data_IF_551976207074
#
_entry.id   IF_551976207074
#
_cell.length_a   1.000
_cell.length_b   1.000
_cell.length_c   1.000
_cell.angle_alpha   90.00
_cell.angle_beta   90.00
_cell.angle_gamma   90.00
#
_symmetry.space_group_name_H-M   'P 1'
#
loop_
_entity.id
_entity.type
_entity.pdbx_description
1 polymer ?
#
# COMPACT_ATOMS: atom_id res chain seq x y z
N UNK A 1 1.07 26.05 -6.11
CA UNK A 1 2.07 24.99 -6.46
C UNK A 1 1.62 24.86 -4.93
N UNK A 2 2.23 24.73 -4.43
CA UNK A 2 2.51 24.14 -2.35
C UNK A 2 0.99 23.87 -1.94
N UNK A 3 -0.19 24.85 -2.12
CA UNK A 3 -1.11 24.35 -2.08
C UNK A 3 -1.98 22.67 -2.55
N UNK A 4 -1.74 22.74 -4.00
CA UNK A 4 -2.09 21.36 -4.28
C UNK A 4 -1.47 20.48 -3.85
N UNK A 5 -0.03 20.43 -3.57
CA UNK A 5 0.52 19.04 -2.91
C UNK A 5 0.29 18.98 -1.84
N UNK A 6 -0.20 20.23 -0.92
CA UNK A 6 -0.86 19.52 0.61
C UNK A 6 -2.31 19.52 0.24
N UNK A 7 -3.06 20.14 -0.20
CA UNK A 7 -4.03 19.22 -0.88
C UNK A 7 -4.05 17.80 -0.64
N UNK A 8 -3.62 17.56 -2.00
CA UNK A 8 -2.93 16.00 -2.39
C UNK A 8 -2.52 15.23 -1.06
N UNK A 9 -1.58 15.63 -0.83
CA UNK A 9 -0.97 14.82 0.61
C UNK A 9 -2.04 14.55 1.79
N UNK A 10 -3.02 15.65 1.99
CA UNK A 10 -4.29 15.54 2.56
C UNK A 10 -4.94 14.61 2.69
N UNK A 11 -5.60 14.26 1.30
CA UNK A 11 -6.48 13.38 0.75
C UNK A 11 -5.54 12.12 0.98
N UNK A 12 -4.61 12.26 0.51
CA UNK A 12 -3.69 10.68 0.64
C UNK A 12 -3.44 10.31 2.43
N UNK A 13 -3.33 11.14 3.46
CA UNK A 13 -3.25 10.87 4.33
C UNK A 13 -4.56 10.63 4.90
N UNK A 14 -5.82 10.87 4.60
CA UNK A 14 -7.22 10.53 4.73
C UNK A 14 -7.69 9.47 4.08
N UNK A 15 -7.46 9.23 3.21
CA UNK A 15 -8.03 7.53 2.17
C UNK A 15 -6.52 6.62 2.44
N UNK A 16 -5.48 6.89 2.91
CA UNK A 16 -4.57 5.48 3.07
C UNK A 16 -4.68 5.48 4.45
N UNK A 17 -4.48 6.63 5.78
CA UNK A 17 -5.13 6.68 7.02
C UNK A 17 -6.58 5.35 7.50
N UNK A 18 -7.71 5.85 6.93
CA UNK A 18 -8.84 5.49 7.20
C UNK A 18 -8.81 3.53 6.92
N UNK A 19 -7.81 3.84 5.65
CA UNK A 19 -7.91 1.57 5.05
C UNK A 19 -6.76 1.52 6.29
N UNK A 20 -5.59 1.98 6.65
CA UNK A 20 -5.05 1.14 7.39
C UNK A 20 -5.48 1.18 8.89
N UNK A 21 -6.48 1.28 9.34
CA UNK A 21 -7.45 1.21 10.53
C UNK A 21 -8.34 -0.14 10.34
N UNK A 22 -8.30 -0.99 9.25
CA UNK A 22 -9.50 -2.00 8.76
C UNK A 22 -9.10 -3.36 9.63
N UNK A 23 -7.61 -3.49 9.96
CA UNK A 23 -7.35 -4.53 10.85
C UNK A 23 -8.12 -5.07 12.27
N UNK A 24 -8.58 -3.49 12.33
CA UNK A 24 -9.38 -3.57 14.02
C UNK A 24 -10.50 -3.82 14.02
N UNK A 25 -11.23 -4.04 13.03
CA UNK A 25 -13.02 -3.89 12.58
C UNK A 25 -12.73 -5.54 12.79
N UNK A 26 -11.61 -6.44 12.47
CA UNK A 26 -11.99 -7.88 12.29
C UNK A 26 -12.67 -8.73 12.77
N UNK A 27 -11.81 -8.40 14.86
CA UNK A 27 -12.38 -9.14 15.40
C UNK A 27 -13.86 -8.96 16.11
N UNK A 28 -14.18 -7.55 16.43
CA UNK A 28 -15.64 -6.78 16.48
C UNK A 28 -16.66 -7.19 15.37
N UNK A 29 -16.30 -7.03 14.16
CA UNK A 29 -17.66 -7.16 13.21
C UNK A 29 -17.37 -9.60 13.83
N UNK A 30 -16.57 -9.98 13.22
CA UNK A 30 -16.31 -11.61 13.54
C UNK A 30 -17.42 -11.49 14.76
N UNK A 31 -17.44 -11.02 15.88
CA UNK A 31 -17.74 -11.44 17.48
C UNK A 31 -19.00 -11.24 17.31
N UNK A 32 -19.29 -10.25 16.61
CA UNK A 32 -20.89 -9.37 16.80
C UNK A 32 -22.02 -10.03 15.59
N UNK A 33 -21.69 -10.44 14.30
CA UNK A 33 -22.14 -11.05 13.28
C UNK A 33 -21.84 -12.79 13.31
N UNK A 34 -21.38 -13.10 14.69
CA UNK A 34 -21.08 -14.59 14.32
C UNK A 34 -20.56 -15.28 13.51
N UNK A 35 -19.73 -14.47 12.46
CA UNK A 35 -18.84 -15.45 11.33
C UNK A 35 -17.51 -15.46 11.43
N UNK A 36 -16.87 -16.02 11.43
CA UNK A 36 -15.42 -16.24 10.67
C UNK A 36 -14.93 -14.95 10.77
N UNK A 37 -13.32 -14.79 10.81
CA UNK A 37 -12.30 -13.90 10.08
C UNK A 37 -11.88 -14.18 8.89
N UNK A 38 -12.24 -15.03 7.72
CA UNK A 38 -12.15 -15.65 6.74
C UNK A 38 -12.64 -14.59 6.08
N UNK A 39 -14.31 -14.38 6.19
CA UNK A 39 -14.57 -13.60 5.39
C UNK A 39 -14.70 -12.00 5.46
N UNK A 40 -14.48 -11.76 6.31
CA UNK A 40 -13.89 -9.84 6.75
C UNK A 40 -12.72 -9.83 5.71
N UNK A 41 -11.87 -10.88 6.32
CA UNK A 41 -10.09 -10.39 5.85
C UNK A 41 -10.17 -10.83 4.16
N UNK A 42 -10.89 -11.81 3.83
CA UNK A 42 -11.37 -11.88 2.57
C UNK A 42 -11.30 -10.75 1.74
N UNK A 43 -12.74 -9.89 1.99
CA UNK A 43 -13.06 -9.01 1.39
C UNK A 43 -12.47 -7.70 0.91
N UNK A 44 -11.21 -7.13 2.55
CA UNK A 44 -10.06 -6.67 2.79
C UNK A 44 -8.64 -7.01 1.54
N UNK A 45 -9.02 -8.21 1.77
CA UNK A 45 -8.57 -8.97 0.68
C UNK A 45 -8.97 -8.29 -1.33
N UNK A 46 -9.88 -8.50 -1.34
CA UNK A 46 -10.18 -8.12 -2.81
C UNK A 46 -10.21 -6.46 -3.01
N UNK A 47 -10.48 -6.25 -1.76
CA UNK A 47 -10.19 -4.53 -1.62
C UNK A 47 -8.62 -4.25 -2.54
N UNK A 48 -7.65 -4.78 -1.58
CA UNK A 48 -6.58 -4.27 -2.50
C UNK A 48 -6.19 -4.66 -3.37
N UNK A 49 -6.81 -5.98 -4.29
CA UNK A 49 -7.00 -6.62 -5.45
C UNK A 49 -7.64 -5.64 -6.38
N UNK A 50 -8.71 -5.52 -6.11
CA UNK A 50 -9.62 -4.34 -6.71
C UNK A 50 -8.80 -3.08 -6.94
N UNK A 51 -8.14 -2.37 -5.78
CA UNK A 51 -7.44 -1.09 -6.48
C UNK A 51 -6.33 -1.29 -6.93
N UNK A 52 -5.39 -2.67 -7.02
CA UNK A 52 -4.17 -2.92 -8.30
C UNK A 52 -5.02 -2.80 -9.32
N UNK A 53 -5.38 -3.43 -9.36
CA UNK A 53 -6.42 -4.07 -10.75
C UNK A 53 -7.01 -2.55 -11.82
N UNK A 54 -7.60 -2.01 -11.25
CA UNK A 54 -8.31 -0.55 -11.65
C UNK A 54 -7.75 0.50 -11.36
N UNK A 55 -6.44 0.58 -10.67
CA UNK A 55 -5.72 2.00 -10.90
C UNK A 55 -4.85 2.26 -12.08
N UNK A 56 -4.66 1.27 -12.89
CA UNK A 56 -4.83 1.50 -14.79
C UNK A 56 -6.01 2.62 -15.08
N UNK A 57 -6.67 2.21 -15.23
CA UNK A 57 -7.89 2.67 -15.77
C UNK A 57 -8.45 3.98 -14.91
N UNK A 58 -8.79 4.22 -14.25
CA UNK A 58 -9.01 5.21 -13.12
C UNK A 58 -7.56 6.09 -13.47
N UNK A 59 -6.41 5.72 -13.59
CA UNK A 59 -5.07 6.56 -13.94
C UNK A 59 -5.52 7.27 -15.13
N UNK A 60 -6.06 6.58 -16.26
CA UNK A 60 -5.90 6.84 -17.79
C UNK A 60 -7.51 7.52 -17.82
N UNK A 61 -8.36 7.45 -17.26
CA UNK A 61 -9.59 8.31 -17.09
C UNK A 61 -9.28 9.62 -16.56
N UNK A 62 -8.20 9.75 -15.18
CA UNK A 62 -7.73 11.18 -14.38
C UNK A 62 -7.03 12.22 -15.20
N UNK A 63 -6.20 11.26 -16.44
CA UNK A 63 -5.33 12.14 -17.37
C UNK A 63 -6.26 12.63 -18.27
N UNK A 64 -7.25 12.29 -18.51
CA UNK A 64 -8.47 12.87 -19.59
C UNK A 64 -9.49 13.64 -19.24
N UNK A 65 -9.58 13.50 -17.94
CA UNK A 65 -10.81 14.41 -17.01
C UNK A 65 -10.55 15.23 -16.18
N UNK A 66 -9.34 15.03 -15.59
CA UNK A 66 -8.53 15.64 -14.84
C UNK A 66 -8.69 14.74 -13.21
N UNK A 67 -8.00 14.98 -12.48
CA UNK A 67 -7.76 14.40 -11.24
C UNK A 67 -8.87 14.35 -10.18
N UNK A 68 -9.24 15.96 -10.21
CA UNK A 68 -10.19 16.24 -9.09
C UNK A 68 -11.20 15.59 -9.41
N UNK A 69 -11.71 15.76 -10.51
CA UNK A 69 -13.15 14.90 -11.18
C UNK A 69 -13.47 13.26 -10.54
N UNK A 70 -12.29 12.23 -10.98
CA UNK A 70 -11.92 11.07 -10.27
C UNK A 70 -11.89 10.81 -8.61
N UNK A 71 -10.89 12.07 -8.68
CA UNK A 71 -11.51 11.75 -6.79
C UNK A 71 -12.47 12.22 -6.40
N UNK A 72 -12.85 12.70 -6.90
CA UNK A 72 -14.61 12.97 -6.24
C UNK A 72 -15.23 11.84 -6.41
N UNK A 73 -15.34 11.32 -7.52
CA UNK A 73 -15.88 9.66 -7.48
C UNK A 73 -15.56 8.87 -6.77
N UNK A 74 -14.25 8.62 -6.48
CA UNK A 74 -13.32 8.03 -5.22
C UNK A 74 -14.14 8.01 -3.93
N UNK A 75 -14.24 9.59 -4.06
CA UNK A 75 -14.49 9.73 -2.51
C UNK A 75 -15.86 9.31 -2.03
N UNK A 76 -16.49 9.28 -3.02
CA UNK A 76 -17.90 9.47 -2.89
C UNK A 76 -18.44 7.58 -3.62
N UNK A 77 -17.35 6.52 -3.56
CA UNK A 77 -17.46 5.21 -3.37
C UNK A 77 -17.00 4.92 -2.09
N UNK A 78 -16.11 5.68 -1.78
CA UNK A 78 -15.57 5.63 -0.53
C UNK A 78 -16.27 5.79 0.42
N UNK A 79 -16.99 6.87 0.66
CA UNK A 79 -18.37 6.77 1.77
C UNK A 79 -19.33 5.74 1.66
N UNK A 80 -19.63 5.66 0.51
CA UNK A 80 -20.60 4.57 0.18
C UNK A 80 -20.21 3.29 1.23
N UNK A 81 -19.12 2.75 0.19
CA UNK A 81 -18.28 1.64 1.05
C UNK A 81 -18.46 1.52 2.35
N UNK A 82 -17.84 2.87 3.20
CA UNK A 82 -18.09 2.73 4.72
C UNK A 82 -19.65 2.60 5.11
N UNK A 83 -20.77 3.57 4.52
CA UNK A 83 -22.09 3.45 4.63
C UNK A 83 -22.76 1.94 4.29
N UNK A 84 -22.37 1.03 3.60
CA UNK A 84 -22.51 -0.05 3.41
C UNK A 84 -22.16 -0.96 4.43
N UNK A 85 -20.67 -1.05 5.16
CA UNK A 85 -20.12 -1.33 6.04
C UNK A 85 -20.62 -1.44 7.10
N UNK A 86 -20.94 0.11 7.61
CA UNK A 86 -21.86 0.18 8.94
C UNK A 86 -23.55 -0.33 9.23
N UNK A 87 -23.57 -0.55 8.04
CA UNK A 87 -25.07 -1.40 7.90
C UNK A 87 -25.20 -3.11 7.77
N UNK A 88 -23.55 -3.39 7.90
CA UNK A 88 -23.73 -5.07 7.97
C UNK A 88 -24.34 -5.96 8.44
N UNK A 89 -25.22 -6.64 8.08
CA UNK A 89 -26.17 -7.48 8.55
C UNK A 89 -24.90 -9.33 8.15
N UNK A 90 -24.79 -9.48 7.08
CA UNK A 90 -24.55 -10.29 6.65
C UNK A 90 -23.29 -10.12 5.23
N UNK A 91 -23.03 -11.67 4.93
CA UNK A 91 -21.57 -11.63 3.94
C UNK A 91 -21.65 -10.89 2.62
N UNK A 92 -22.73 -10.12 2.20
CA UNK A 92 -22.35 -9.34 1.03
C UNK A 92 -22.67 -7.62 0.74
N UNK A 93 -22.73 -7.43 2.17
CA UNK A 93 -22.52 -5.99 2.56
C UNK A 93 -21.17 -6.15 2.58
N UNK A 94 -20.33 -6.91 3.54
CA UNK A 94 -18.91 -7.28 4.03
C UNK A 94 -18.36 -6.73 2.48
N UNK A 95 -18.99 -7.87 1.73
CA UNK A 95 -17.92 -7.80 0.26
C UNK A 95 -18.41 -6.71 -0.88
N UNK A 96 -19.46 -6.06 -0.79
CA UNK A 96 -19.96 -4.77 -1.41
C UNK A 96 -19.06 -3.54 -1.19
N UNK A 97 -19.01 -3.49 0.71
CA UNK A 97 -18.58 -2.42 0.84
C UNK A 97 -16.80 -2.07 0.47
N UNK A 98 -16.43 -3.44 0.96
CA UNK A 98 -14.87 -3.63 0.35
C UNK A 98 -14.73 -3.64 -1.10
N UNK A 99 -15.64 -4.06 -2.04
CA UNK A 99 -15.21 -3.61 -3.38
C UNK A 99 -15.35 -2.17 -3.33
N UNK A 100 -16.49 -1.39 -3.03
CA UNK A 100 -16.76 -0.04 -3.49
C UNK A 100 -15.38 0.89 -2.69
N UNK A 101 -14.90 0.14 -1.82
CA UNK A 101 -13.47 1.05 -1.24
C UNK A 101 -12.17 0.44 -2.36
N UNK A 102 -12.46 -0.35 -2.61
CA UNK A 102 -11.14 -0.91 -3.29
C UNK A 102 -11.06 0.09 -4.74
N UNK A 103 -12.58 0.16 -5.40
CA UNK A 103 -12.73 1.02 -6.37
C UNK A 103 -12.07 2.35 -6.08
N UNK A 104 -12.79 2.76 -5.16
CA UNK A 104 -12.41 4.43 -4.50
C UNK A 104 -11.26 4.44 -4.50
N UNK A 105 -10.43 3.45 -3.90
CA UNK A 105 -8.71 3.85 -3.90
C UNK A 105 -7.91 3.90 -4.75
N UNK A 106 -8.66 3.04 -5.95
CA UNK A 106 -8.49 3.01 -7.39
C UNK A 106 -8.21 4.35 -7.98
N UNK A 107 -9.45 5.32 -7.72
CA UNK A 107 -10.14 6.28 -8.47
C UNK A 107 -9.61 7.53 -7.85
N UNK A 108 -9.44 7.44 -6.49
CA UNK A 108 -8.83 8.69 -5.27
C UNK A 108 -7.73 8.28 -5.05
N UNK A 109 -6.95 7.28 -5.07
CA UNK A 109 -5.68 7.04 -4.30
C UNK A 109 -4.54 7.60 -4.74
N UNK A 110 -3.35 6.59 -4.66
CA UNK A 110 -1.94 7.42 -4.76
C UNK A 110 -1.42 7.29 -6.60
N UNK A 111 -2.18 6.45 -7.42
CA UNK A 111 -1.27 6.72 -8.86
C UNK A 111 -2.00 7.89 -9.25
N UNK A 112 -3.38 8.23 -9.09
CA UNK A 112 -4.19 9.59 -9.58
C UNK A 112 -3.50 11.08 -8.72
N UNK A 113 -3.32 11.15 -7.54
CA UNK A 113 -2.82 12.02 -7.11
C UNK A 113 -1.24 11.85 -7.65
N UNK A 114 -0.42 11.33 -7.45
CA UNK A 114 0.77 11.17 -8.21
C UNK A 114 0.97 11.33 -9.53
N UNK A 115 -0.12 10.97 -10.39
CA UNK A 115 0.19 11.62 -11.76
C UNK A 115 -0.31 13.48 -11.74
N UNK A 116 -1.03 13.64 -11.11
CA UNK A 116 -1.70 15.17 -10.56
C UNK A 116 -0.48 15.68 -10.44
N UNK A 117 0.31 15.64 -9.49
CA UNK A 117 1.14 16.39 -9.06
C UNK A 117 2.54 16.78 -9.82
N UNK A 118 2.97 15.36 -10.07
CA UNK A 118 3.54 15.08 -11.00
C UNK A 118 3.66 16.27 -12.36
N UNK A 119 2.75 16.37 -12.44
CA UNK A 119 2.55 17.39 -13.94
C UNK A 119 2.48 18.50 -13.61
N UNK A 120 1.88 18.91 -12.25
CA UNK A 120 2.23 20.34 -11.97
C UNK A 120 3.32 21.30 -11.35
N UNK A 121 4.36 20.15 -11.13
CA UNK A 121 5.06 20.36 -10.26
C UNK A 121 6.58 20.93 -11.37
N UNK A 122 7.04 21.79 -11.51
CA UNK A 122 8.40 21.77 -12.04
C UNK A 122 9.42 20.56 -11.67
N UNK A 123 10.35 20.66 -13.02
CA UNK A 123 11.03 18.76 -12.64
C UNK A 123 12.16 19.51 -11.40
N UNK A 124 12.41 20.38 -11.22
CA UNK A 124 13.98 20.47 -9.92
C UNK A 124 12.97 20.33 -8.40
N UNK A 125 11.40 20.43 -8.86
CA UNK A 125 10.79 20.15 -7.81
C UNK A 125 9.97 18.94 -6.98
N UNK A 126 9.97 18.60 -8.66
CA UNK A 126 9.01 17.45 -8.50
C UNK A 126 8.87 15.86 -7.56
N UNK A 127 10.62 15.68 -7.11
CA UNK A 127 10.99 14.92 -5.79
C UNK A 127 10.75 15.13 -4.89
N UNK A 128 11.08 16.38 -4.20
CA UNK A 128 10.20 17.07 -2.98
C UNK A 128 8.36 17.08 -2.94
N UNK A 129 7.89 17.30 -3.99
CA UNK A 129 6.50 17.19 -4.04
C UNK A 129 5.94 15.98 -3.93
N UNK A 130 6.25 15.19 -5.12
CA UNK A 130 5.74 13.48 -4.67
C UNK A 130 6.18 13.11 -3.39
N UNK A 131 7.60 13.55 -3.02
CA UNK A 131 7.89 12.52 -1.68
C UNK A 131 6.83 13.23 -0.60
N UNK A 132 6.53 14.64 -0.23
CA UNK A 132 5.54 14.83 0.67
C UNK A 132 4.17 14.01 0.20
N UNK A 133 3.86 14.37 -0.92
CA UNK A 133 2.84 13.15 -0.95
C UNK A 133 2.73 12.10 -0.56
N UNK A 134 3.39 11.02 -0.73
CA UNK A 134 4.23 9.80 -0.45
C UNK A 134 3.90 9.84 1.16
N UNK A 135 4.44 10.95 1.46
CA UNK A 135 4.83 10.85 3.30
C UNK A 135 3.27 11.29 3.92
N UNK A 136 2.51 11.74 3.67
CA UNK A 136 0.91 11.88 3.38
C UNK A 136 0.34 9.98 4.28
N UNK A 137 0.67 9.38 3.21
CA UNK A 137 0.06 7.88 3.35
C UNK A 137 0.24 7.39 4.80
N UNK A 138 1.59 7.87 5.27
CA UNK A 138 2.24 7.42 6.21
C UNK A 138 1.81 8.21 7.51
N UNK A 139 1.91 9.54 7.59
CA UNK A 139 1.43 10.52 8.16
C UNK A 139 -0.33 9.81 8.75
N UNK A 140 -1.05 9.55 7.72
CA UNK A 140 -2.29 8.72 6.95
C UNK A 140 -2.13 7.79 8.20
N UNK A 141 -1.15 6.69 7.90
CA UNK A 141 -1.59 5.47 9.09
C UNK A 141 -1.27 5.65 10.87
N UNK A 142 0.02 6.83 10.69
CA UNK A 142 -0.22 7.41 11.96
C UNK A 142 -1.21 7.94 13.18
N UNK A 143 -1.90 8.73 12.32
CA UNK A 143 -3.00 9.37 12.50
C UNK A 143 -4.51 8.80 12.77
N UNK A 144 -4.64 8.42 11.49
CA UNK A 144 -6.10 7.84 11.37
C UNK A 144 -6.02 5.90 12.57
N UNK A 145 -5.21 5.25 12.40
CA UNK A 145 -5.15 4.35 13.37
C UNK A 145 -5.69 4.64 14.62
N UNK A 146 -4.66 5.48 15.12
CA UNK A 146 -5.60 5.38 17.16
C UNK A 146 -6.76 6.12 16.97
N UNK A 147 -7.23 7.09 15.70
CA UNK A 147 -8.41 8.11 15.91
C UNK A 147 -9.38 6.70 15.27
N UNK A 148 -9.22 5.58 14.41
CA UNK A 148 -10.38 4.77 14.08
C UNK A 148 -10.21 3.97 15.58
N UNK A 149 -9.36 3.29 16.39
CA UNK A 149 -9.25 2.85 17.87
C UNK A 149 -10.14 3.65 18.61
N UNK A 150 -10.23 4.81 18.96
CA UNK A 150 -10.98 5.55 19.39
C UNK A 150 -12.50 5.82 19.37
N UNK A 151 -12.87 5.29 17.68
CA UNK A 151 -14.19 5.61 17.17
C UNK A 151 -15.07 4.32 17.48
N UNK A 152 -13.76 3.36 17.52
CA UNK A 152 -14.72 1.43 17.55
C UNK A 152 -14.55 1.77 19.14
N UNK A 153 -14.14 2.32 20.05
CA UNK A 153 -14.21 2.39 21.58
C UNK A 153 -15.61 3.23 22.05
N UNK A 154 -15.92 4.20 21.37
CA UNK A 154 -16.52 5.05 21.59
C UNK A 154 -17.99 5.19 20.61
N UNK A 155 -17.89 4.64 19.67
CA UNK A 155 -19.10 4.31 19.01
C UNK A 155 -19.16 2.91 18.43
N UNK A 156 -18.74 2.05 18.73
CA UNK A 156 -19.03 0.33 18.03
C UNK A 156 -18.41 0.41 17.16
N UNK A 157 -18.29 -0.66 16.41
CA UNK A 157 -17.74 -0.67 15.05
C UNK A 157 -18.42 -0.28 13.82
N UNK A 158 -20.13 -0.29 14.07
CA UNK A 158 -21.18 0.40 13.47
C UNK A 158 -21.31 2.10 12.97
N UNK A 159 -20.97 2.69 14.45
CA UNK A 159 -20.98 4.16 14.49
C UNK A 159 -19.25 4.31 13.80
N UNK A 160 -18.15 3.73 14.36
CA UNK A 160 -17.13 3.97 13.85
C UNK A 160 -17.13 4.37 11.63
N UNK A 161 -17.66 3.06 11.58
CA UNK A 161 -17.92 3.52 9.67
C UNK A 161 -18.33 4.75 9.12
N UNK A 162 -19.84 4.84 9.46
CA UNK A 162 -20.29 6.25 9.82
C UNK A 162 -18.88 7.31 9.60
N UNK A 163 -19.00 7.36 11.05
CA UNK A 163 -18.05 8.62 11.18
C UNK A 163 -16.57 8.65 10.45
N UNK A 164 -16.37 7.41 10.01
CA UNK A 164 -15.03 7.27 9.19
C UNK A 164 -15.78 7.80 7.76
N UNK A 165 -17.23 7.50 7.22
CA UNK A 165 -17.69 8.12 6.10
C UNK A 165 -17.81 9.47 6.34
N UNK A 166 -17.90 10.36 6.99
CA UNK A 166 -17.98 11.41 7.50
C UNK A 166 -16.17 11.92 7.05
N UNK A 167 -15.88 11.42 8.11
CA UNK A 167 -14.11 12.06 7.78
C UNK A 167 -13.59 11.57 5.94
N UNK A 168 -14.46 10.79 5.20
CA UNK A 168 -13.94 10.70 4.21
C UNK A 168 -14.57 11.47 3.01
N UNK A 169 -15.45 12.31 3.30
CA UNK A 169 -15.99 13.09 2.85
C UNK A 169 -15.35 14.85 2.89
N UNK A 170 -14.50 14.58 3.99
CA UNK A 170 -13.43 16.14 3.62
C UNK A 170 -13.06 16.01 3.03
N UNK A 171 -12.22 15.28 2.04
CA UNK A 171 -11.47 15.07 1.27
C UNK A 171 -12.59 15.70 -0.07
N UNK A 172 -13.71 16.23 -0.32
CA UNK A 172 -14.23 17.03 -1.30
C UNK A 172 -13.44 18.65 -1.56
N UNK A 173 -13.37 18.83 -0.41
CA UNK A 173 -12.78 20.55 -0.46
C UNK A 173 -11.75 20.41 -0.53
N UNK A 174 -10.68 19.49 -0.26
CA UNK A 174 -9.41 18.83 -0.72
C UNK A 174 -9.38 19.33 -2.10
N UNK A 175 -10.25 18.35 -2.77
CA UNK A 175 -10.41 18.09 -4.65
C UNK A 175 -10.37 19.37 -4.90
N UNK A 176 -11.29 20.08 -4.82
CA UNK A 176 -11.83 21.49 -5.09
C UNK A 176 -10.63 22.14 -5.61
N UNK A 177 -9.62 21.78 -4.44
CA UNK A 177 -8.15 22.84 -4.98
C UNK A 177 -7.23 22.13 -6.33
N UNK A 178 -7.70 21.01 -5.98
CA UNK A 178 -6.85 19.79 -7.28
C UNK A 178 -7.92 19.95 -9.05
N UNK A 179 -8.58 20.64 -8.31
CA UNK A 179 -9.43 21.48 -9.95
C UNK A 179 -8.64 21.93 -10.94
N UNK A 180 -7.96 22.68 -10.39
CA UNK A 180 -6.83 23.69 -11.02
C UNK A 180 -5.46 23.08 -11.82
N UNK A 181 -5.76 21.53 -11.72
CA UNK A 181 -4.92 20.69 -12.34
C UNK A 181 -5.68 20.06 -14.06
N UNK A 182 -5.17 21.08 -15.03
CA UNK A 182 -5.86 20.59 -16.31
C UNK A 182 -5.47 18.73 -16.39
N UNK A 183 -6.60 17.91 -17.15
CA UNK A 183 -6.01 17.18 -18.08
C UNK A 183 -5.66 17.52 -18.86
N UNK A 184 -4.12 16.90 -18.98
CA UNK A 184 -3.61 17.18 -20.76
C UNK A 184 -3.15 15.77 -20.80
N UNK A 185 -3.99 15.15 -21.40
CA UNK A 185 -3.29 14.02 -22.84
C UNK A 185 -2.40 14.92 -23.33
N UNK A 186 -1.00 14.98 -22.38
CA UNK A 186 -0.14 14.73 -23.06
C UNK A 186 0.88 13.06 -23.65
N UNK A 187 0.67 12.94 -24.38
CA UNK A 187 1.69 11.95 -25.10
C UNK A 187 2.59 11.91 -24.23
N UNK A 188 3.33 11.28 -23.63
CA UNK A 188 4.37 10.86 -22.83
C UNK A 188 5.03 11.00 -24.95
N UNK A 189 6.29 11.91 -24.96
CA UNK A 189 6.96 12.17 -25.73
C UNK A 189 8.20 11.17 -26.16
N UNK A 190 7.47 9.96 -27.10
CA UNK A 190 7.38 9.26 -27.94
C UNK A 190 9.13 9.04 -28.32
N UNK A 191 9.59 8.33 -27.30
CA UNK A 191 10.79 7.21 -27.54
C UNK A 191 10.58 6.35 -28.65
N UNK A 192 11.58 6.06 -29.25
CA UNK A 192 11.59 5.00 -30.51
C UNK A 192 11.23 3.62 -30.46
N UNK A 193 10.38 3.63 -28.83
CA UNK A 193 10.21 2.07 -28.78
C UNK A 193 8.35 2.44 -28.66
N UNK A 194 7.89 1.27 -28.96
CA UNK A 194 6.24 1.28 -28.92
C UNK A 194 6.17 0.98 -27.32
N UNK A 195 4.65 0.90 -26.91
CA UNK A 195 4.13 0.55 -25.70
C UNK A 195 4.54 -1.22 -25.87
N UNK A 196 3.95 -1.82 -26.98
CA UNK A 196 3.99 -3.37 -27.40
C UNK A 196 5.43 -4.06 -27.06
N UNK A 197 6.34 -3.33 -27.57
CA UNK A 197 7.75 -3.33 -27.66
C UNK A 197 8.19 -3.03 -26.21
N UNK A 198 7.91 -2.08 -25.09
CA UNK A 198 8.15 -2.24 -23.86
C UNK A 198 7.82 -3.28 -22.93
N UNK A 199 6.50 -3.64 -23.31
CA UNK A 199 6.50 -5.00 -22.91
C UNK A 199 6.75 -5.76 -22.68
N UNK A 200 7.00 -6.46 -24.34
CA UNK A 200 7.99 -7.54 -24.83
C UNK A 200 8.94 -7.28 -24.04
N UNK A 201 10.15 -6.27 -23.83
CA UNK A 201 11.12 -6.51 -23.36
C UNK A 201 11.31 -6.77 -21.97
N UNK A 202 10.12 -6.20 -21.33
CA UNK A 202 10.36 -6.10 -19.96
C UNK A 202 9.62 -7.79 -19.63
N UNK A 203 8.88 -8.13 -20.10
CA UNK A 203 8.14 -10.25 -20.02
C UNK A 203 9.43 -10.66 -19.99
N UNK A 204 10.44 -10.21 -21.48
CA UNK A 204 11.41 -11.72 -21.85
C UNK A 204 12.60 -11.48 -20.50
N UNK A 205 12.38 -10.50 -19.79
CA UNK A 205 13.64 -10.28 -19.11
C UNK A 205 13.52 -10.63 -17.47
N UNK A 206 14.47 -11.68 -17.46
CA UNK A 206 14.30 -12.81 -16.01
C UNK A 206 14.38 -11.71 -14.68
N UNK A 207 14.86 -10.28 -15.03
CA UNK A 207 15.14 -9.76 -13.89
C UNK A 207 13.57 -8.74 -13.41
N UNK A 208 13.09 -8.96 -14.46
CA UNK A 208 11.87 -8.75 -14.40
C UNK A 208 10.49 -9.05 -13.52
N UNK A 209 10.52 -10.27 -13.90
CA UNK A 209 10.07 -11.46 -13.02
C UNK A 209 10.73 -11.70 -11.87
N UNK A 210 11.53 -11.58 -11.31
CA UNK A 210 12.32 -11.57 -10.10
C UNK A 210 12.05 -10.49 -9.23
N UNK A 211 12.01 -9.27 -10.16
CA UNK A 211 11.60 -7.88 -8.73
C UNK A 211 9.92 -8.24 -8.40
N UNK A 212 9.35 -8.50 -9.58
CA UNK A 212 7.62 -8.78 -9.56
C UNK A 212 7.39 -9.66 -8.45
N UNK A 213 7.69 -10.93 -8.64
CA UNK A 213 7.91 -11.89 -7.72
C UNK A 213 8.40 -11.72 -6.31
N UNK A 214 9.80 -11.04 -6.13
CA UNK A 214 9.80 -9.98 -4.94
C UNK A 214 9.09 -9.44 -4.18
N UNK A 215 8.64 -8.41 -4.50
CA UNK A 215 7.89 -6.93 -4.49
C UNK A 215 6.00 -8.34 -4.75
N UNK A 216 5.74 -8.81 -4.76
CA UNK A 216 4.41 -9.62 -4.61
C UNK A 216 4.75 -10.24 -2.87
N UNK A 217 5.99 -10.37 -2.31
CA UNK A 217 5.80 -10.75 -0.56
C UNK A 217 6.05 -9.20 -0.21
N UNK A 218 6.28 -8.43 -0.46
CA UNK A 218 5.64 -7.25 0.20
C UNK A 218 4.54 -7.14 0.74
N UNK A 219 3.66 -6.81 -0.41
CA UNK A 219 2.03 -7.19 -0.30
C UNK A 219 1.43 -8.03 0.87
N UNK A 220 2.16 -9.10 0.40
CA UNK A 220 1.77 -10.65 1.56
C UNK A 220 2.12 -9.95 2.98
N UNK A 221 3.16 -9.69 3.04
CA UNK A 221 4.04 -8.98 4.63
C UNK A 221 2.67 -7.90 5.07
N UNK A 222 2.77 -6.75 4.49
CA UNK A 222 2.22 -5.43 4.83
C UNK A 222 1.04 -5.51 4.72
N UNK A 223 -0.09 -6.50 4.44
CA UNK A 223 -1.17 -6.66 4.47
C UNK A 223 -1.49 -7.78 5.65
N UNK A 224 -0.77 -8.34 5.61
CA UNK A 224 -1.16 -9.55 6.92
C UNK A 224 -0.85 -9.10 8.27
N UNK A 225 0.28 -8.50 8.29
CA UNK A 225 0.20 -7.36 9.65
C UNK A 225 -0.95 -6.59 9.88
N UNK A 226 -1.14 -5.56 8.93
CA UNK A 226 -1.91 -4.21 9.09
C UNK A 226 -3.37 -5.08 9.31
N UNK A 227 -3.95 -6.15 8.52
CA UNK A 227 -5.28 -6.93 8.72
C UNK A 227 -5.40 -7.81 10.10
N UNK A 228 -4.30 -8.39 10.74
CA UNK A 228 -4.37 -9.30 11.44
C UNK A 228 -3.20 -9.05 12.86
N UNK A 229 -2.85 -8.45 13.13
CA UNK A 229 -1.67 -7.46 13.92
C UNK A 229 -2.63 -7.33 15.33
N UNK A 230 -4.00 -6.51 15.14
CA UNK A 230 -4.55 -6.36 16.01
C UNK A 230 -5.42 -7.35 16.82
N UNK A 231 -6.09 -8.25 15.80
CA UNK A 231 -7.01 -9.95 16.25
C UNK A 231 -6.15 -10.61 17.06
N UNK A 232 -4.64 -10.92 16.05
CA UNK A 232 -3.30 -11.49 17.06
C UNK A 232 -3.47 -10.90 18.51
N UNK A 233 -3.53 -10.04 18.45
CA UNK A 233 -2.51 -9.19 19.89
C UNK A 233 -3.85 -9.36 21.08
N UNK A 234 -5.00 -9.26 20.22
CA UNK A 234 -6.29 -9.20 21.35
C UNK A 234 -6.52 -11.06 21.80
N UNK A 235 -6.13 -11.51 20.67
CA UNK A 235 -6.12 -13.22 21.44
C UNK A 235 -4.73 -13.20 22.26
N UNK A 236 -3.91 -12.70 22.49
CA UNK A 236 -3.07 -12.72 23.38
C UNK A 236 -3.38 -12.39 24.62
N UNK A 237 -4.32 -11.28 24.69
CA UNK A 237 -5.27 -11.48 25.94
C UNK A 237 -4.58 -9.49 26.13
N UNK A 238 -3.53 -8.95 25.18
CA UNK A 238 -3.40 -7.40 25.32
C UNK A 238 -4.33 -6.72 24.45
N UNK A 239 -4.04 -5.13 25.22
CA UNK A 239 -5.48 -4.71 24.90
C UNK A 239 -5.35 -3.55 23.40
N UNK A 240 -6.44 -3.68 23.29
CA UNK A 240 -6.76 -3.24 21.44
C UNK A 240 -6.06 -1.62 21.22
N UNK A 241 -5.85 -0.70 22.13
CA UNK A 241 -5.13 0.42 22.11
C UNK A 241 -3.56 0.27 21.80
N UNK A 242 -3.12 -1.23 22.26
CA UNK A 242 -1.59 -1.38 21.61
C UNK A 242 -1.45 -1.43 20.66
N UNK A 243 -2.55 -2.33 20.12
CA UNK A 243 -2.23 -2.59 18.84
C UNK A 243 -2.13 -1.62 17.82
N UNK A 244 -3.21 -0.71 17.81
CA UNK A 244 -3.32 0.54 16.60
C UNK A 244 -2.02 1.41 17.18
N UNK A 245 -1.66 1.88 18.27
CA UNK A 245 -0.27 2.55 18.90
C UNK A 245 1.05 1.83 17.69
N UNK A 246 0.46 0.36 17.97
CA UNK A 246 2.17 -0.39 17.35
C UNK A 246 1.98 0.11 15.68
N UNK A 247 0.71 -0.10 15.28
CA UNK A 247 0.52 0.39 14.02
C UNK A 247 0.73 1.45 13.28
N UNK A 248 0.60 2.57 14.35
CA UNK A 248 0.73 3.87 14.29
C UNK A 248 2.22 4.40 14.26
N UNK A 249 2.99 3.56 15.36
CA UNK A 249 4.22 3.55 14.83
C UNK A 249 4.63 2.68 13.93
N UNK A 250 4.35 1.64 13.46
CA UNK A 250 4.57 1.23 11.79
C UNK A 250 4.38 2.06 10.79
N UNK A 251 3.56 3.40 10.93
CA UNK A 251 3.48 4.19 10.10
C UNK A 251 4.61 5.37 10.10
N UNK A 252 5.19 5.32 11.84
CA UNK A 252 5.76 7.02 11.77
C UNK A 252 7.23 6.31 11.47
N UNK A 253 7.47 5.00 11.58
CA UNK A 253 8.87 4.79 11.64
C UNK A 253 9.19 4.57 10.05
N UNK A 254 7.97 4.36 9.13
CA UNK A 254 8.04 3.95 7.84
C UNK A 254 8.39 5.17 6.87
N UNK A 255 8.11 6.87 7.31
CA UNK A 255 8.71 7.96 6.80
C UNK A 255 9.54 8.16 6.76
N UNK A 256 10.83 6.96 8.05
CA UNK A 256 12.03 7.11 8.44
C UNK A 256 12.39 6.17 7.30
N UNK A 257 11.94 5.26 7.20
CA UNK A 257 12.79 4.10 6.63
C UNK A 257 12.75 4.24 4.70
N UNK A 258 11.34 4.80 4.54
CA UNK A 258 11.16 5.00 3.15
C UNK A 258 12.49 6.24 2.85
N UNK A 259 11.96 7.08 3.67
CA UNK A 259 13.30 8.16 2.93
C UNK A 259 14.75 7.85 3.02
N UNK A 260 15.02 6.84 4.35
CA UNK A 260 16.50 6.59 4.21
C UNK A 260 16.88 5.39 3.20
N UNK A 261 15.54 4.58 2.69
CA UNK A 261 15.82 3.84 1.30
C UNK A 261 16.03 4.28 0.23
N UNK A 262 15.70 5.54 0.06
CA UNK A 262 15.56 6.30 -1.02
C UNK A 262 16.98 6.84 -1.32
N UNK A 263 17.60 7.53 -0.54
CA UNK A 263 19.06 7.91 -0.26
C UNK A 263 19.90 7.01 -0.32
N UNK A 264 19.76 5.91 0.17
CA UNK A 264 20.90 4.81 -0.17
C UNK A 264 20.63 3.87 -1.22
N UNK A 265 19.54 4.13 -1.64
CA UNK A 265 19.19 3.43 -3.17
C UNK A 265 20.27 4.89 -4.16
N UNK A 266 20.26 5.99 -3.95
CA UNK A 266 20.99 6.66 -5.38
C UNK A 266 22.73 6.18 -4.69
N UNK A 267 23.05 6.01 -3.64
CA UNK A 267 24.14 5.34 -3.09
C UNK A 267 24.98 3.89 -3.51
N UNK A 268 24.07 3.03 -3.24
CA UNK A 268 24.25 1.35 -3.78
C UNK A 268 23.25 1.00 -4.31
N UNK A 269 24.16 -0.38 -4.60
CA UNK A 269 23.02 -1.27 -5.39
C UNK A 269 21.85 -1.51 -4.78
N UNK A 270 20.44 -1.60 -5.51
CA UNK A 270 19.41 -1.17 -5.17
C UNK A 270 19.05 -2.62 -4.99
N UNK A 271 19.20 -4.03 -5.80
CA UNK A 271 19.01 -4.96 -5.56
C UNK A 271 19.42 -5.41 -4.21
N UNK A 272 20.56 -5.54 -3.79
CA UNK A 272 21.44 -5.77 -2.65
C UNK A 272 20.49 -5.03 -1.21
N UNK A 273 20.08 -4.04 -1.51
CA UNK A 273 19.47 -3.24 -0.23
C UNK A 273 18.22 -4.10 -0.46
N UNK A 274 17.21 -4.20 -1.24
CA UNK A 274 16.11 -4.79 -1.28
C UNK A 274 16.04 -6.77 -1.00
N UNK A 275 17.36 -7.06 -0.94
CA UNK A 275 17.38 -8.58 -0.57
C UNK A 275 17.78 -8.07 0.85
N UNK A 276 18.59 -7.54 1.69
CA UNK A 276 18.83 -7.30 2.97
C UNK A 276 17.79 -6.56 3.62
N UNK A 277 16.59 -5.68 3.14
CA UNK A 277 15.38 -5.32 3.52
C UNK A 277 14.49 -6.66 3.78
N UNK A 278 14.73 -7.76 2.93
CA UNK A 278 13.62 -8.73 2.88
C UNK A 278 14.52 -9.70 3.94
N UNK A 279 15.43 -9.93 4.18
CA UNK A 279 16.23 -10.52 5.10
C UNK A 279 16.04 -10.08 6.53
N UNK A 280 15.97 -8.45 6.80
CA UNK A 280 16.26 -8.14 7.85
C UNK A 280 14.42 -8.00 8.73
N UNK A 281 13.25 -8.22 7.45
CA UNK A 281 12.39 -8.29 7.96
C UNK A 281 11.95 -10.18 8.61
N UNK A 282 12.16 -11.00 7.88
CA UNK A 282 12.20 -11.78 8.56
C UNK A 282 12.84 -12.03 9.68
N UNK A 283 14.06 -11.47 10.03
CA UNK A 283 14.64 -11.61 11.15
C UNK A 283 13.83 -11.11 12.25
N UNK A 284 12.82 -10.12 11.67
CA UNK A 284 12.30 -9.28 12.22
C UNK A 284 10.74 -10.22 13.11
N UNK A 285 10.58 -10.32 11.63
CA UNK A 285 9.15 -11.44 12.19
C UNK A 285 9.79 -12.63 13.06
N UNK A 286 10.79 -12.89 13.08
CA UNK A 286 11.63 -14.52 13.62
C UNK A 286 11.74 -13.95 15.54
N UNK A 287 12.20 -12.94 15.22
CA UNK A 287 12.22 -12.30 16.79
C UNK A 287 11.25 -12.04 17.19
N UNK A 288 10.11 -11.57 17.12
CA UNK A 288 8.85 -11.45 16.91
C UNK A 288 8.09 -12.65 17.55
N UNK A 289 8.28 -13.80 16.41
CA UNK A 289 7.37 -14.82 17.22
C UNK A 289 8.02 -15.55 18.47
N UNK A 290 9.33 -15.24 18.07
CA UNK A 290 10.18 -15.90 19.91
C UNK A 290 10.09 -15.11 20.91
N UNK A 291 9.31 -13.96 20.79
CA UNK A 291 10.25 -12.91 22.00
C UNK A 291 8.56 -13.12 22.80
N UNK A 292 8.30 -12.80 24.26
CA UNK A 292 7.09 -12.96 24.67
C UNK A 292 6.38 -11.62 24.33
N UNK A 293 4.96 -12.05 24.24
CA UNK A 293 4.10 -10.60 23.75
C UNK A 293 3.86 -9.61 24.99
N UNK A 294 4.61 -9.52 25.40
CA UNK A 294 4.70 -7.93 26.43
C UNK A 294 4.39 -6.54 24.97
N UNK A 295 3.95 -5.41 25.98
CA UNK A 295 3.58 -4.21 25.66
C UNK A 295 5.27 -3.66 24.83
N UNK A 296 6.32 -3.57 25.26
CA UNK A 296 7.70 -3.22 25.15
C UNK A 296 8.12 -3.94 23.23
N UNK A 297 8.17 -5.52 23.56
CA UNK A 297 8.37 -6.34 22.66
C UNK A 297 7.55 -5.72 21.50
N UNK A 298 6.18 -5.53 21.39
CA UNK A 298 5.10 -5.00 20.69
C UNK A 298 5.63 -3.98 19.82
N UNK A 299 5.87 -2.89 20.79
CA UNK A 299 5.77 -1.69 20.14
C UNK A 299 7.10 -1.51 19.46
N UNK A 300 8.30 -2.47 19.69
CA UNK A 300 9.29 -2.09 19.13
C UNK A 300 9.68 -3.11 17.97
N UNK A 301 8.39 -4.13 17.73
CA UNK A 301 8.52 -5.11 16.27
C UNK A 301 7.49 -3.88 15.55
N UNK A 302 6.79 -2.88 15.87
CA UNK A 302 6.01 -2.23 14.73
C UNK A 302 6.95 -1.48 14.88
N UNK A 303 7.70 -0.46 15.51
CA UNK A 303 9.20 0.74 15.22
C UNK A 303 10.04 -0.05 14.08
N UNK A 304 10.48 -1.25 14.46
CA UNK A 304 11.57 -2.12 13.34
C UNK A 304 10.34 -2.23 12.24
N UNK A 305 9.58 -2.76 11.81
CA UNK A 305 8.94 -3.46 11.23
C UNK A 305 8.89 -2.20 10.00
N UNK A 306 8.54 -1.21 11.00
CA UNK A 306 8.16 0.06 10.09
C UNK A 306 9.28 1.07 9.45
N UNK A 307 10.58 0.77 10.51
CA UNK A 307 11.83 1.03 9.14
C UNK A 307 11.88 0.36 7.67
N UNK A 308 11.13 -0.56 7.90
CA UNK A 308 11.35 -1.55 6.69
C UNK A 308 10.21 -1.58 5.89
N UNK A 309 8.94 -1.24 6.26
CA UNK A 309 8.04 -1.43 6.11
C UNK A 309 7.49 -1.05 4.55
N UNK A 310 7.54 0.10 3.72
CA UNK A 310 7.49 0.88 2.49
C UNK A 310 8.84 0.94 2.00
N UNK A 311 10.00 0.92 2.97
CA UNK A 311 11.45 1.32 2.39
C UNK A 311 11.55 0.28 0.80
N UNK A 312 10.81 -0.68 0.57
CA UNK A 312 11.28 -1.57 -0.81
C UNK A 312 10.49 -0.80 -2.00
N UNK A 313 9.42 0.25 -1.99
CA UNK A 313 8.89 1.09 -2.80
C UNK A 313 10.16 1.89 -3.70
N UNK A 314 10.60 2.40 -2.82
CA UNK A 314 11.43 3.51 -3.77
C UNK A 314 12.56 2.36 -4.44
N UNK A 315 13.17 1.66 -3.71
CA UNK A 315 14.26 0.55 -4.60
C UNK A 315 13.65 -0.44 -5.74
N UNK A 316 12.47 -0.45 -5.46
CA UNK A 316 11.84 -1.33 -6.50
C UNK A 316 11.49 -0.11 -7.89
N UNK A 317 10.71 1.22 -7.68
CA UNK A 317 10.44 1.47 -8.62
C UNK A 317 11.81 2.32 -9.26
N UNK A 318 12.95 2.27 -8.38
CA UNK A 318 13.92 2.81 -8.93
C UNK A 318 14.70 1.40 -9.24
N UNK A 319 15.03 0.83 -9.67
CA UNK A 319 15.12 -0.48 -10.52
C UNK A 319 14.24 -0.74 -11.71
N UNK A 320 13.37 -0.88 -11.67
CA UNK A 320 12.40 -0.39 -12.74
C UNK A 320 13.05 0.36 -13.89
N UNK A 321 13.48 1.95 -13.06
CA UNK A 321 13.67 2.91 -14.10
C UNK A 321 15.21 2.36 -14.42
N UNK A 322 16.35 1.83 -13.89
CA UNK A 322 17.61 1.40 -14.22
C UNK A 322 17.75 0.78 -14.94
N UNK A 323 16.85 -0.73 -15.24
CA UNK A 323 17.15 -1.25 -15.85
C UNK A 323 16.17 -1.28 -17.63
N UNK A 324 14.95 -0.45 -16.96
CA UNK A 324 13.96 -0.32 -18.41
C UNK A 324 14.24 1.17 -18.88
N UNK A 325 14.75 2.11 -18.37
CA UNK A 325 14.46 3.29 -18.49
C UNK A 325 13.23 4.15 -17.75
N UNK A 326 13.22 5.73 -18.28
CA UNK A 326 11.83 6.20 -17.44
C UNK A 326 10.83 6.29 -18.27
N UNK A 327 10.50 6.21 -20.20
CA UNK A 327 9.82 6.20 -20.41
C UNK A 327 8.42 5.55 -19.99
N UNK A 328 8.74 3.86 -19.95
CA UNK A 328 7.01 3.50 -19.42
C UNK A 328 7.25 3.18 -17.90
N UNK A 329 8.55 3.57 -17.22
CA UNK A 329 8.13 3.23 -15.89
C UNK A 329 7.17 3.10 -15.42
N UNK A 330 6.24 4.00 -15.25
CA UNK A 330 5.35 3.89 -14.35
C UNK A 330 4.10 2.77 -14.81
N UNK A 331 4.05 2.32 -16.08
CA UNK A 331 3.33 1.39 -16.56
C UNK A 331 3.73 0.07 -15.98
N UNK A 332 5.68 -0.31 -16.52
CA UNK A 332 6.09 -1.27 -15.91
C UNK A 332 5.98 -1.40 -14.20
N UNK A 333 6.19 -0.59 -13.81
CA UNK A 333 6.32 -0.50 -11.94
C UNK A 333 4.27 -0.47 -11.39
N UNK A 334 3.24 -0.24 -12.55
CA UNK A 334 2.14 -0.66 -12.14
C UNK A 334 1.75 -1.96 -12.07
N UNK A 335 2.60 -2.95 -13.47
CA UNK A 335 2.71 -4.61 -13.06
C UNK A 335 2.99 -5.01 -11.87
N UNK A 336 4.68 -4.77 -11.92
CA UNK A 336 4.98 -4.76 -10.15
C UNK A 336 3.86 -4.54 -9.05
N UNK A 337 3.19 -3.70 -9.00
CA UNK A 337 2.61 -2.97 -7.96
C UNK A 337 1.31 -3.98 -8.11
N UNK A 338 0.88 -4.32 -9.19
CA UNK A 338 -0.67 -5.52 -8.84
C UNK A 338 0.22 -6.89 -8.87
N UNK A 339 1.33 -7.20 -8.54
CA UNK A 339 1.69 -8.24 -7.86
C UNK A 339 1.64 -7.80 -6.51
N UNK A 340 2.28 -6.80 -5.87
CA UNK A 340 1.86 -6.61 -4.73
C UNK A 340 0.34 -6.57 -4.01
N UNK A 341 -0.28 -6.19 -4.96
CA UNK A 341 -1.84 -6.38 -4.67
C UNK A 341 -2.07 -8.00 -4.36
N UNK A 342 -1.60 -8.82 -5.15
CA UNK A 342 -2.21 -10.26 -5.51
C UNK A 342 -1.52 -10.77 -3.88
N UNK A 343 -0.31 -10.27 -3.86
CA UNK A 343 0.66 -10.88 -2.31
C UNK A 343 -0.32 -9.84 -0.99
N UNK A 344 -0.60 -9.03 -1.16
CA UNK A 344 -1.90 -8.05 -0.43
C UNK A 344 -3.19 -8.97 -0.11
N UNK A 345 -3.78 -9.73 -1.11
CA UNK A 345 -4.88 -10.52 -1.36
C UNK A 345 -4.49 -11.38 -0.39
N UNK A 346 -3.56 -12.22 -1.10
CA UNK A 346 -3.41 -13.52 -0.36
C UNK A 346 -2.70 -13.43 1.55
N UNK A 347 -1.83 -12.46 1.96
CA UNK A 347 -1.87 -12.27 2.85
C UNK A 347 -3.28 -11.54 4.02
N UNK A 348 -4.13 -10.96 3.58
CA UNK A 348 -5.12 -11.12 4.32
C UNK A 348 -6.15 -11.85 3.76
N UNK A 349 -6.18 -12.27 3.39
CA UNK A 349 -7.54 -13.77 3.20
C UNK A 349 -6.86 -15.18 4.03
N UNK A 350 -5.78 -15.19 3.78
CA UNK A 350 -4.85 -16.62 4.20
C UNK A 350 -4.72 -16.63 5.42
N UNK A 351 -4.40 -15.23 5.97
CA UNK A 351 -4.82 -15.34 7.09
C UNK A 351 -5.96 -15.68 8.62
N UNK A 352 -6.69 -14.60 7.78
CA UNK A 352 -8.43 -15.50 8.03
C UNK A 352 -8.36 -16.79 8.11
N UNK A 353 -8.50 -17.51 6.53
CA UNK A 353 -8.45 -18.68 6.53
C UNK A 353 -8.07 -20.00 8.05
N UNK A 354 -6.41 -19.79 8.03
CA UNK A 354 -5.81 -20.71 8.97
C UNK A 354 -6.49 -19.98 10.12
N UNK A 355 -6.12 -18.74 10.33
CA UNK A 355 -7.49 -18.77 12.03
C UNK A 355 -8.62 -19.59 12.17
N UNK A 356 -9.27 -19.08 10.99
CA UNK A 356 -10.79 -19.98 11.57
C UNK A 356 -10.59 -21.69 11.13
N UNK A 357 -9.27 -22.18 10.62
CA UNK A 357 -9.27 -23.71 10.45
C UNK A 357 -8.49 -24.45 11.68
N UNK A 358 -7.54 -23.71 11.61
CA UNK A 358 -6.57 -23.86 13.34
C UNK A 358 -6.77 -23.37 14.44
N UNK A 359 -7.18 -21.87 14.82
CA UNK A 359 -7.31 -20.92 16.16
C UNK A 359 -6.70 -20.10 16.23
N UNK A 360 -5.37 -20.47 15.29
CA UNK A 360 -4.32 -19.57 15.60
C UNK A 360 -3.75 -18.74 14.22
N UNK A 361 -2.64 -18.26 14.53
CA UNK A 361 -1.99 -17.38 13.23
C UNK A 361 -0.69 -18.06 13.29
N UNK A 362 -0.12 -18.84 13.99
CA UNK A 362 1.73 -19.50 14.15
C UNK A 362 2.11 -19.72 12.39
N UNK A 363 1.04 -20.36 11.63
CA UNK A 363 1.31 -20.52 10.21
C UNK A 363 1.61 -19.88 9.32
N UNK A 364 1.01 -18.80 9.85
CA UNK A 364 1.27 -17.51 9.01
C UNK A 364 2.28 -16.31 9.07
N UNK A 365 2.80 -16.70 10.78
CA UNK A 365 3.96 -16.30 10.98
C UNK A 365 5.68 -16.65 10.21
N UNK A 366 5.15 -18.11 10.46
CA UNK A 366 6.25 -18.45 9.89
C UNK A 366 6.18 -18.23 8.25
N UNK A 367 5.17 -18.97 7.75
CA UNK A 367 4.85 -18.22 5.73
C UNK A 367 5.76 -16.66 5.57
N UNK A 368 5.51 -15.93 6.75
CA UNK A 368 5.83 -14.51 6.50
C UNK A 368 7.65 -14.17 6.62
N UNK A 369 8.07 -15.19 7.56
CA UNK A 369 9.66 -15.34 8.23
C UNK A 369 10.09 -16.40 6.17
N UNK A 370 9.57 -17.54 5.95
CA UNK A 370 9.89 -18.43 5.03
C UNK A 370 9.68 -17.71 3.22
N UNK A 371 8.69 -16.85 3.38
CA UNK A 371 8.60 -15.57 2.24
C UNK A 371 9.81 -14.12 2.10
N UNK A 372 10.01 -13.98 3.34
CA UNK A 372 11.61 -13.38 3.28
C UNK A 372 12.23 -13.55 2.65
N UNK A 373 12.65 -14.54 3.23
CA UNK A 373 13.81 -15.19 2.78
C UNK A 373 14.11 -15.48 1.10
N UNK A 374 12.45 -15.81 0.75
CA UNK A 374 12.27 -16.50 -0.91
C UNK A 374 12.74 -15.24 -1.44
N UNK A 375 12.07 -14.33 -0.88
CA UNK A 375 12.15 -12.55 -1.74
C UNK A 375 13.31 -11.66 -1.81
N UNK A 376 14.37 -12.26 -1.01
CA UNK A 376 15.70 -12.10 -0.73
C UNK A 376 16.45 -12.59 -1.78
N UNK A 377 16.24 -13.92 -1.85
CA UNK A 377 17.02 -15.11 -3.03
C UNK A 377 16.16 -14.67 -4.29
N UNK A 378 15.26 -14.09 -4.70
CA UNK A 378 14.65 -13.33 -6.01
C UNK A 378 15.86 -12.09 -6.35
N UNK A 379 15.71 -11.37 -5.17
CA UNK A 379 16.01 -9.74 -5.65
C UNK A 379 17.58 -10.58 -6.16
N UNK A 380 18.90 -11.16 -5.49
CA UNK A 380 19.79 -11.64 -5.59
C UNK A 380 20.49 -11.78 -6.68
N UNK A 381 19.88 -12.21 -7.69
CA UNK A 381 20.09 -12.89 -9.18
C UNK A 381 19.96 -11.79 -9.83
N UNK A 382 19.06 -10.71 -9.53
CA UNK A 382 18.83 -9.68 -10.35
C UNK A 382 20.00 -8.98 -11.28
N UNK A 383 20.21 -8.31 -12.17
CA UNK A 383 20.90 -7.67 -13.39
C UNK A 383 20.64 -6.39 -12.71
N UNK A 384 20.81 -5.26 -12.42
CA UNK A 384 20.94 -3.86 -11.92
C UNK A 384 21.77 -3.21 -13.35
N UNK A 385 21.47 -3.40 -14.60
CA UNK A 385 21.95 -2.71 -15.31
C UNK A 385 21.15 -2.66 -16.47
N UNK A 386 21.25 -1.41 -17.59
CA UNK A 386 20.14 -0.94 -18.43
C UNK A 386 20.20 -2.00 -19.44
N UNK A 387 18.92 -2.23 -20.21
CA UNK A 387 18.57 -2.91 -21.08
C UNK A 387 19.70 -2.89 -22.65
N UNK A 388 20.19 -3.33 -23.43
CA UNK A 388 21.22 -2.85 -24.82
C UNK A 388 20.81 -1.46 -25.38
N UNK A 389 19.46 -1.52 -25.85
CA UNK A 389 18.80 -0.08 -25.95
C UNK A 389 19.43 1.13 -25.47
N UNK A 390 19.62 0.77 -24.38
CA UNK A 390 19.63 2.11 -23.57
C UNK A 390 21.29 1.88 -22.69
N UNK A 391 22.12 1.08 -23.36
CA UNK A 391 23.54 0.86 -23.48
C UNK A 391 23.88 2.43 -24.07
N UNK A 392 25.09 2.90 -23.67
CA UNK A 392 26.24 3.89 -23.90
C UNK A 392 26.27 2.72 -25.57
N UNK A 393 26.26 3.68 -26.89
CA UNK A 393 26.80 3.28 -27.63
C UNK A 393 28.34 2.65 -27.23
N UNK A 394 28.80 1.39 -27.54
CA UNK A 394 30.01 1.07 -27.17
C UNK A 394 31.53 2.23 -28.32
N UNK A 395 32.11 3.16 -27.30
CA UNK A 395 33.02 3.98 -28.40
C UNK A 395 33.52 2.99 -29.34
N UNK A 396 33.43 3.63 -30.46
CA UNK A 396 34.41 3.18 -31.88
C UNK A 396 35.89 3.83 -31.38
#
# INVERSE_FOLDING_TARGET
MWTIVAAAAAVMTIAMGLRSGFGLFVKPISGDLGIGRELFTFAVGLQNLLWGALSPFFGAIADRHGAARVGVVGTALYAAGLCVLSQTSGPSEIVLGNVLIGAALAAGGQGTLIGAVGRMVPPEKRSLALGILTAGGSVGQFVMVPYTQALIAGLDWSGAFVAMGATALAMLPLLWVLRAVPGSAQPSAGGAQSLGEALGEAFRHRSFWLLTGGFFVCGFHVVFVATHLPAYLSDQGLPAGLAALTLALTGLFNIVGSYSAGVLGGRYVKKNLLALLYLARSAVFLAFILAPKTEATVLLFGAALGLLWLSTVPLTSGLVATIFGPAYMSMLFGIVFFSHQVGSFLGSWLGGRIYDTMGNYDAMWWISVALGVVSALFHWPIRERPVPRLAPAAGT
#
